data_IF_150950022096
#
_entry.id   IF_150950022096
#
_cell.length_a   1.000
_cell.length_b   1.000
_cell.length_c   1.000
_cell.angle_alpha   90.00
_cell.angle_beta   90.00
_cell.angle_gamma   90.00
#
_symmetry.space_group_name_H-M   'P 1'
#
loop_
_entity.id
_entity.type
_entity.pdbx_description
1 polymer ?
#
# COMPACT_ATOMS: atom_id res chain seq x y z
N UNK A 1 -17.18 -15.79 -14.76
CA UNK A 1 -17.42 -14.39 -14.91
C UNK A 1 -16.53 -13.98 -14.61
N UNK A 2 -15.63 -13.62 -15.10
CA UNK A 2 -14.52 -12.79 -15.04
C UNK A 2 -14.85 -11.29 -15.34
N UNK A 3 -14.87 -10.82 -14.40
CA UNK A 3 -15.33 -9.29 -14.52
C UNK A 3 -13.79 -8.62 -15.36
N UNK A 4 -14.03 -8.59 -15.98
CA UNK A 4 -12.75 -7.23 -17.22
C UNK A 4 -12.35 -6.25 -15.65
N UNK A 5 -10.95 -6.44 -14.51
CA UNK A 5 -10.09 -5.37 -14.14
C UNK A 5 -10.28 -4.34 -15.16
N UNK A 6 -10.98 -3.35 -14.32
CA UNK A 6 -11.02 -2.34 -15.85
C UNK A 6 -10.16 -1.25 -15.60
N UNK A 7 -9.91 -1.11 -16.79
CA UNK A 7 -8.72 0.25 -16.92
C UNK A 7 -8.02 1.53 -16.39
N UNK A 8 -9.23 1.25 -15.19
CA UNK A 8 -9.16 2.63 -14.31
C UNK A 8 -8.40 2.72 -13.02
N UNK A 9 -7.98 1.98 -12.82
CA UNK A 9 -7.40 1.91 -11.18
C UNK A 9 -5.82 2.90 -11.77
N UNK A 10 -5.11 3.04 -12.70
CA UNK A 10 -4.43 3.78 -13.31
C UNK A 10 -4.78 5.56 -13.24
N UNK A 11 -6.00 5.73 -13.45
CA UNK A 11 -6.67 6.47 -13.92
C UNK A 11 -6.78 7.51 -13.04
N UNK A 12 -6.40 7.16 -11.46
CA UNK A 12 -6.82 8.21 -10.36
C UNK A 12 -4.78 8.29 -9.51
N UNK A 13 -4.13 7.93 -10.41
CA UNK A 13 -2.47 8.38 -10.13
C UNK A 13 -1.95 9.86 -10.80
N UNK A 14 -1.34 10.91 -9.91
CA UNK A 14 -1.44 12.20 -10.29
C UNK A 14 0.37 12.57 -10.49
N UNK A 15 0.99 11.88 -10.91
CA UNK A 15 2.08 11.72 -11.07
C UNK A 15 1.79 11.97 -12.58
N UNK A 16 2.86 12.74 -12.94
CA UNK A 16 2.62 12.58 -15.00
C UNK A 16 3.61 11.59 -15.59
N UNK A 17 4.60 11.34 -14.70
CA UNK A 17 5.91 10.80 -15.19
C UNK A 17 6.21 9.62 -14.02
N UNK A 18 7.16 8.35 -14.44
CA UNK A 18 7.18 7.48 -13.49
C UNK A 18 8.29 8.24 -12.76
N UNK A 19 9.28 8.85 -12.82
CA UNK A 19 10.73 9.77 -12.02
C UNK A 19 9.86 10.47 -11.13
N UNK A 20 9.17 11.17 -11.25
CA UNK A 20 8.04 11.59 -9.95
C UNK A 20 7.81 10.76 -8.68
N UNK A 21 7.78 9.60 -9.19
CA UNK A 21 7.16 8.42 -7.94
C UNK A 21 8.44 7.82 -7.35
N UNK A 22 9.16 7.69 -8.02
CA UNK A 22 10.42 7.01 -8.10
C UNK A 22 11.40 7.51 -6.94
N UNK A 23 11.49 8.97 -7.10
CA UNK A 23 11.86 9.62 -6.02
C UNK A 23 12.32 9.48 -4.24
N UNK A 24 11.33 8.71 -4.22
CA UNK A 24 11.07 8.26 -2.63
C UNK A 24 11.83 6.98 -2.24
N UNK A 25 12.34 6.18 -2.82
CA UNK A 25 13.01 4.92 -2.26
C UNK A 25 14.46 4.63 -3.49
N UNK A 26 15.09 4.25 -2.93
CA UNK A 26 16.31 3.64 -4.33
C UNK A 26 15.76 2.40 -4.82
N UNK A 27 15.66 2.41 -6.42
CA UNK A 27 15.27 1.66 -7.34
C UNK A 27 16.84 0.43 -7.31
N UNK A 28 16.58 -0.60 -7.82
CA UNK A 28 16.93 -1.66 -8.20
C UNK A 28 17.78 -1.39 -9.22
N UNK A 29 19.29 -2.38 -9.64
CA UNK A 29 19.72 -1.76 -10.73
C UNK A 29 18.89 -2.11 -11.90
N UNK A 30 18.03 -3.10 -11.75
CA UNK A 30 17.16 -3.74 -13.10
C UNK A 30 16.59 -2.99 -13.61
N UNK A 31 15.64 -2.28 -12.20
CA UNK A 31 14.84 -1.28 -12.48
C UNK A 31 14.99 0.30 -12.90
N UNK A 32 16.47 0.65 -12.62
CA UNK A 32 16.73 2.18 -12.68
C UNK A 32 17.61 1.80 -14.42
N UNK A 33 17.77 1.16 -14.91
CA UNK A 33 18.29 0.64 -16.31
C UNK A 33 17.21 0.84 -17.00
N UNK A 34 15.68 0.58 -16.88
CA UNK A 34 14.51 0.92 -17.00
C UNK A 34 14.02 2.17 -17.53
N UNK A 35 14.26 3.07 -16.30
CA UNK A 35 13.38 4.25 -16.23
C UNK A 35 14.30 5.26 -17.34
N UNK A 36 13.18 6.09 -17.57
CA UNK A 36 13.60 7.04 -18.57
C UNK A 36 12.64 8.67 -18.31
N UNK A 37 12.84 9.72 -18.36
CA UNK A 37 12.60 10.45 -18.28
C UNK A 37 11.19 11.07 -17.99
N UNK A 38 10.66 10.73 -19.61
CA UNK A 38 8.85 10.79 -20.04
C UNK A 38 8.20 9.72 -19.81
N UNK A 39 8.93 8.55 -19.34
CA UNK A 39 7.90 7.12 -19.31
C UNK A 39 6.79 7.76 -18.65
N UNK A 40 5.34 7.17 -18.45
CA UNK A 40 4.29 7.45 -17.53
C UNK A 40 4.59 6.15 -16.86
N UNK A 41 3.38 6.37 -15.80
CA UNK A 41 3.58 5.45 -14.74
C UNK A 41 3.17 4.04 -15.13
N UNK A 42 1.64 4.34 -16.13
CA UNK A 42 1.39 2.71 -17.19
C UNK A 42 2.89 2.22 -17.37
N UNK A 43 3.09 2.76 -18.31
CA UNK A 43 4.35 2.06 -19.35
C UNK A 43 5.64 1.88 -18.53
N UNK A 44 6.26 2.68 -17.21
CA UNK A 44 7.30 1.65 -16.60
C UNK A 44 6.57 0.81 -15.68
N UNK A 45 5.20 0.78 -15.07
CA UNK A 45 4.60 -0.57 -14.66
C UNK A 45 4.62 -1.26 -15.44
N UNK A 46 4.39 -1.20 -16.13
CA UNK A 46 4.37 -2.30 -17.78
C UNK A 46 5.69 -2.97 -17.85
N UNK A 47 6.89 -1.94 -18.03
CA UNK A 47 8.43 -2.37 -18.30
C UNK A 47 8.97 -3.17 -17.01
N UNK A 48 8.69 -2.85 -15.92
CA UNK A 48 9.20 -3.23 -14.47
C UNK A 48 8.24 -5.03 -14.74
N UNK A 49 6.97 -5.15 -14.87
CA UNK A 49 6.84 -6.66 -14.88
C UNK A 49 7.06 -7.33 -15.95
N UNK A 50 7.67 -6.43 -16.97
CA UNK A 50 8.02 -7.47 -18.26
C UNK A 50 9.64 -7.75 -18.42
N UNK A 51 10.00 -7.24 -17.10
CA UNK A 51 11.60 -7.34 -17.28
C UNK A 51 12.17 -7.99 -15.85
N UNK A 52 10.36 -8.50 -15.49
CA UNK A 52 10.41 -8.94 -13.77
C UNK A 52 11.30 -8.81 -12.12
N UNK A 53 11.11 -7.80 -12.80
CA UNK A 53 11.27 -6.11 -11.63
C UNK A 53 10.61 -6.23 -10.60
N UNK A 54 9.92 -7.39 -9.90
CA UNK A 54 8.67 -7.35 -9.16
C UNK A 54 8.72 -6.51 -7.91
N UNK A 55 9.94 -6.68 -7.30
CA UNK A 55 10.10 -5.74 -5.87
C UNK A 55 9.84 -4.40 -6.25
N UNK A 56 9.99 -3.82 -7.07
CA UNK A 56 10.24 -2.53 -7.96
C UNK A 56 8.94 -1.76 -8.33
N UNK A 57 8.20 -2.78 -9.12
CA UNK A 57 6.91 -3.02 -9.58
C UNK A 57 5.92 -2.52 -8.13
N UNK A 58 6.28 -3.14 -7.55
CA UNK A 58 5.18 -3.66 -6.20
C UNK A 58 5.38 -1.98 -4.93
N UNK A 59 6.70 -1.55 -5.04
CA UNK A 59 6.90 -0.18 -4.50
C UNK A 59 6.53 0.81 -5.08
N UNK A 60 6.62 0.71 -6.97
CA UNK A 60 5.97 1.63 -7.32
C UNK A 60 4.82 1.56 -7.00
N UNK A 61 3.35 0.47 -7.37
CA UNK A 61 2.48 0.90 -7.38
C UNK A 61 1.75 1.06 -5.69
N UNK A 62 2.63 0.84 -4.78
CA UNK A 62 2.58 1.19 -3.60
C UNK A 62 2.65 2.93 -3.47
N UNK A 63 3.42 3.43 -3.75
CA UNK A 63 3.99 5.02 -3.79
C UNK A 63 3.07 5.82 -5.25
N UNK A 64 2.68 5.17 -6.00
CA UNK A 64 2.32 5.65 -7.33
C UNK A 64 0.01 6.13 -6.65
N UNK A 65 -0.06 5.13 -6.14
CA UNK A 65 -1.56 4.63 -5.99
C UNK A 65 -1.98 5.56 -4.36
N UNK A 66 -3.06 6.34 -4.97
CA UNK A 66 -3.53 7.10 -3.84
C UNK A 66 -3.70 6.47 -2.36
N UNK A 67 -3.47 6.62 -1.07
CA UNK A 67 -3.40 6.19 0.47
C UNK A 67 -4.37 5.12 0.60
N UNK A 68 -5.57 5.70 -0.26
CA UNK A 68 -6.88 4.69 0.32
C UNK A 68 -7.07 3.80 -0.86
N UNK A 69 -6.39 3.49 -1.90
CA UNK A 69 -6.06 2.55 -2.87
C UNK A 69 -5.18 1.61 -2.87
N UNK A 70 -3.96 2.03 -2.25
CA UNK A 70 -3.16 1.20 -2.29
C UNK A 70 -3.19 0.73 -0.56
N UNK A 71 -4.01 0.86 0.37
CA UNK A 71 -4.53 0.04 1.52
C UNK A 71 -5.29 -0.99 1.40
N UNK A 72 -6.04 -0.53 -0.31
CA UNK A 72 -7.16 -1.40 -0.63
C UNK A 72 -6.59 -2.84 -1.39
N UNK A 73 -5.36 -2.43 -2.40
CA UNK A 73 -4.61 -3.27 -3.27
C UNK A 73 -4.22 -3.99 -2.43
N UNK A 74 -3.51 -3.52 -1.41
CA UNK A 74 -2.74 -4.55 -0.45
C UNK A 74 -4.05 -5.87 0.25
N UNK A 75 -4.51 -5.04 0.56
CA UNK A 75 -5.97 -6.26 1.33
C UNK A 75 -6.02 -7.28 0.09
N UNK A 76 -6.77 -6.91 -0.92
CA UNK A 76 -6.56 -7.67 -2.30
C UNK A 76 -4.89 -9.01 -2.68
N UNK A 77 -4.10 -8.15 -2.15
CA UNK A 77 -2.82 -9.14 -2.75
C UNK A 77 -2.84 -10.13 -1.71
N UNK A 78 -3.47 -10.33 -0.60
CA UNK A 78 -3.65 -10.67 0.83
C UNK A 78 -4.37 -11.13 0.31
N UNK A 79 -5.40 -11.13 0.23
CA UNK A 79 -6.67 -12.55 -0.12
C UNK A 79 -6.26 -13.12 -1.06
N UNK A 80 -5.62 -12.54 -2.13
CA UNK A 80 -5.12 -13.66 -3.39
C UNK A 80 -3.96 -14.66 -2.35
N UNK A 81 -3.24 -14.70 -1.83
CA UNK A 81 -2.32 -15.34 -0.95
C UNK A 81 -2.89 -16.59 0.44
N UNK A 82 -4.25 -15.98 1.06
CA UNK A 82 -4.23 -15.92 2.06
C UNK A 82 -4.86 -17.97 2.07
N UNK A 83 -4.05 -18.54 3.67
CA UNK A 83 -4.25 -19.60 3.76
C UNK A 83 -5.58 -20.48 4.26
N UNK A 84 -6.04 -21.34 4.72
CA UNK A 84 -6.76 -21.94 5.01
C UNK A 84 -6.63 -21.95 6.85
N UNK A 85 -5.42 -21.95 7.50
CA UNK A 85 -5.08 -21.89 8.42
C UNK A 85 -4.34 -20.82 8.75
N UNK A 86 -4.90 -19.61 8.80
CA UNK A 86 -4.44 -18.64 9.45
C UNK A 86 -5.05 -17.82 10.97
N UNK A 87 -3.80 -17.49 11.35
CA UNK A 87 -4.35 -16.77 12.83
C UNK A 87 -5.58 -15.94 12.75
N UNK A 88 -6.33 -16.51 13.99
CA UNK A 88 -7.42 -15.37 14.12
C UNK A 88 -6.79 -13.62 14.06
N UNK A 89 -6.14 -13.15 14.48
CA UNK A 89 -5.83 -11.74 14.66
C UNK A 89 -5.06 -11.34 13.12
N UNK A 90 -4.05 -11.95 12.31
CA UNK A 90 -4.19 -11.85 11.06
C UNK A 90 -5.28 -11.74 10.28
N UNK A 91 -6.19 -12.59 10.60
CA UNK A 91 -7.65 -12.23 10.06
C UNK A 91 -8.40 -11.04 10.15
N UNK A 92 -7.98 -10.88 11.53
CA UNK A 92 -8.64 -9.41 12.22
C UNK A 92 -7.86 -8.02 11.76
N UNK A 93 -6.64 -8.05 11.37
CA UNK A 93 -5.93 -7.06 10.85
C UNK A 93 -6.42 -6.56 9.43
N UNK A 94 -6.60 -7.96 8.99
CA UNK A 94 -6.73 -7.77 7.25
C UNK A 94 -8.21 -6.99 7.22
N UNK A 95 -9.03 -7.37 7.77
CA UNK A 95 -10.56 -6.79 8.18
C UNK A 95 -10.52 -5.82 8.59
N UNK A 96 -9.89 -5.30 10.18
CA UNK A 96 -9.71 -3.98 10.04
C UNK A 96 -9.27 -2.98 8.61
N UNK A 97 -8.12 -3.28 8.00
CA UNK A 97 -7.47 -2.78 6.87
C UNK A 97 -8.72 -2.53 6.13
N UNK A 98 -9.44 -3.95 5.36
CA UNK A 98 -10.64 -3.58 4.76
C UNK A 98 -11.52 -2.35 5.07
N UNK A 99 -12.16 -2.54 6.54
CA UNK A 99 -13.27 -1.94 7.17
C UNK A 99 -12.74 -0.52 6.57
N UNK A 100 -11.23 0.04 7.38
CA UNK A 100 -11.05 1.43 7.42
C UNK A 100 -11.06 1.69 5.33
N UNK A 101 -10.96 0.98 4.54
CA UNK A 101 -10.84 1.18 2.99
C UNK A 101 -12.64 1.97 2.85
N UNK A 102 -13.42 0.91 3.13
CA UNK A 102 -15.03 1.25 3.01
C UNK A 102 -15.02 2.52 3.56
N UNK A 103 -14.63 2.71 5.35
CA UNK A 103 -15.13 3.74 5.86
C UNK A 103 -13.70 4.57 6.58
N UNK A 104 -13.11 5.60 6.00
CA UNK A 104 -11.75 6.42 6.26
C UNK A 104 -12.24 6.88 7.40
N UNK A 105 -12.70 6.44 8.73
CA UNK A 105 -12.86 7.05 9.97
C UNK A 105 -11.60 6.96 10.77
N UNK A 106 -11.49 8.09 11.70
CA UNK A 106 -10.29 8.10 12.57
C UNK A 106 -10.81 6.75 13.50
N UNK A 107 -11.89 6.40 14.07
CA UNK A 107 -11.75 5.09 14.49
C UNK A 107 -11.89 4.13 13.76
N UNK A 108 -12.22 4.22 13.25
CA UNK A 108 -11.83 2.91 12.07
C UNK A 108 -9.98 2.56 11.77
N UNK A 109 -9.40 3.99 11.91
CA UNK A 109 -8.26 3.97 11.29
C UNK A 109 -7.18 3.76 12.64
N UNK A 110 -7.51 4.00 13.83
CA UNK A 110 -7.16 4.14 15.12
C UNK A 110 -7.57 1.99 15.70
N UNK A 111 -8.61 2.03 14.67
CA UNK A 111 -8.93 0.39 15.25
C UNK A 111 -7.63 -0.60 14.79
N UNK A 112 -7.45 -0.57 12.95
CA UNK A 112 -6.32 -0.69 12.31
C UNK A 112 -5.30 -0.99 12.96
N UNK A 113 -4.91 0.37 13.61
CA UNK A 113 -3.43 0.11 14.49
C UNK A 113 -3.57 -1.27 15.50
N UNK A 114 -4.47 -0.85 16.50
CA UNK A 114 -4.56 -1.87 17.66
C UNK A 114 -4.68 -3.32 16.39
N UNK A 115 -5.27 -3.35 15.42
CA UNK A 115 -5.23 -4.95 14.95
C UNK A 115 -4.00 -5.04 14.67
N UNK A 116 -2.86 -4.64 14.31
CA UNK A 116 -1.84 -4.97 13.68
C UNK A 116 -1.07 -4.83 15.15
N UNK A 117 -1.37 -4.03 16.02
CA UNK A 117 -0.62 -4.48 17.14
C UNK A 117 -0.64 -6.00 17.93
N UNK A 118 -1.53 -6.10 18.02
CA UNK A 118 -2.21 -7.49 18.52
C UNK A 118 -1.24 -9.37 17.63
N UNK A 119 -0.63 -8.57 16.28
CA UNK A 119 0.09 -9.62 15.16
C UNK A 119 1.99 -9.23 15.71
N UNK A 120 1.62 -8.09 16.68
CA UNK A 120 3.49 -7.78 17.05
C UNK A 120 3.46 -7.56 15.54
N UNK A 121 2.94 -6.95 14.55
CA UNK A 121 3.58 -6.58 13.49
C UNK A 121 4.44 -7.32 12.25
N UNK A 122 4.14 -8.69 12.44
CA UNK A 122 4.78 -10.20 11.82
C UNK A 122 3.98 -10.68 10.61
N UNK A 123 2.91 -9.95 9.99
CA UNK A 123 2.10 -10.64 8.87
C UNK A 123 1.71 -9.31 7.70
N UNK A 124 1.59 -10.16 6.84
CA UNK A 124 1.45 -9.04 5.90
C UNK A 124 0.03 -7.83 6.14
N UNK A 125 -1.02 -8.38 6.91
CA UNK A 125 -2.00 -8.16 7.12
C UNK A 125 -1.79 -7.02 8.33
N UNK A 126 -1.05 -6.90 9.15
CA UNK A 126 -0.39 -6.00 10.21
C UNK A 126 0.16 -5.00 9.42
N UNK A 127 0.89 -4.89 8.20
CA UNK A 127 1.30 -4.12 7.21
C UNK A 127 0.20 -3.56 6.19
N UNK A 128 -1.03 -4.03 5.72
CA UNK A 128 -2.39 -3.36 5.13
C UNK A 128 -2.38 -2.37 6.44
N UNK A 129 -2.80 -3.18 7.43
CA UNK A 129 -3.48 -2.09 8.80
C UNK A 129 -3.01 -0.87 8.83
N UNK A 130 -1.26 -1.25 9.04
CA UNK A 130 0.00 0.03 9.43
C UNK A 130 -0.95 0.79 8.22
N UNK A 131 -0.57 0.68 7.14
CA UNK A 131 -0.65 1.57 6.06
C UNK A 131 -1.96 2.25 6.45
N UNK A 132 -3.22 1.73 6.41
CA UNK A 132 -4.43 2.78 7.05
C UNK A 132 -4.24 3.55 7.97
N UNK A 133 -3.48 2.89 9.18
CA UNK A 133 -3.34 3.64 9.83
C UNK A 133 -2.53 5.26 9.63
N UNK A 134 -1.67 5.12 9.22
CA UNK A 134 -0.30 5.88 8.40
C UNK A 134 -0.78 6.49 7.52
N UNK A 135 -2.34 6.59 7.30
CA UNK A 135 -3.05 7.04 5.96
C UNK A 135 -3.22 8.76 5.87
N UNK A 136 -2.70 8.92 7.77
CA UNK A 136 -3.46 10.56 8.07
C UNK A 136 -3.49 10.65 9.59
N UNK A 137 -4.35 11.88 9.65
CA UNK A 137 -4.08 12.06 11.62
C UNK A 137 -2.94 11.83 12.44
N UNK A 138 -3.46 11.70 14.15
CA UNK A 138 -2.00 11.64 14.54
C UNK A 138 -1.31 10.02 14.97
N UNK A 139 -0.84 10.01 14.96
CA UNK A 139 -0.08 8.47 15.25
C UNK A 139 0.25 8.57 16.77
N UNK A 140 0.64 9.86 17.23
CA UNK A 140 0.51 9.66 18.51
C UNK A 140 -0.97 9.37 19.38
N UNK A 141 -0.71 8.72 20.49
CA UNK A 141 -2.13 8.95 21.14
C UNK A 141 -3.46 10.47 21.29
N UNK A 142 -4.43 9.96 21.41
CA UNK A 142 -5.18 10.67 21.78
C UNK A 142 -4.81 12.11 22.48
N UNK A 143 -4.27 11.87 23.93
CA UNK A 143 -4.40 12.96 24.35
C UNK A 143 -2.53 13.65 24.58
N UNK A 144 -1.50 13.41 23.35
CA UNK A 144 -0.37 14.27 23.25
C UNK A 144 -0.84 15.04 22.18
N UNK A 145 0.38 15.92 21.65
CA UNK A 145 0.56 16.62 20.90
C UNK A 145 0.63 15.56 19.55
N UNK A 146 0.17 16.01 18.10
CA UNK A 146 -0.18 15.38 16.94
C UNK A 146 1.16 15.17 16.30
N UNK A 147 1.57 14.16 15.92
CA UNK A 147 2.08 13.99 15.33
C UNK A 147 1.85 13.37 14.06
N UNK A 148 1.89 13.68 12.63
CA UNK A 148 1.11 13.51 11.49
C UNK A 148 1.76 12.53 11.04
N UNK A 149 1.53 11.58 10.10
CA UNK A 149 2.28 10.63 9.63
C UNK A 149 3.57 11.50 8.41
N UNK A 150 4.28 10.93 8.14
CA UNK A 150 5.09 11.31 6.97
C UNK A 150 4.36 10.70 5.53
N UNK A 151 5.05 11.63 4.55
CA UNK A 151 3.92 11.43 3.44
C UNK A 151 3.81 10.48 2.75
N UNK A 152 5.19 9.34 2.68
CA UNK A 152 5.05 7.95 2.31
C UNK A 152 5.20 6.88 3.19
N UNK A 153 4.63 6.86 4.29
CA UNK A 153 4.55 6.05 5.59
C UNK A 153 3.65 4.92 5.14
N UNK A 154 2.59 5.00 4.03
CA UNK A 154 1.63 4.46 3.72
C UNK A 154 1.90 3.42 2.70
N UNK A 155 2.92 4.08 2.05
CA UNK A 155 3.42 3.44 0.70
C UNK A 155 4.44 2.36 1.18
N UNK A 156 5.15 2.74 2.07
CA UNK A 156 6.10 1.97 2.68
C UNK A 156 5.39 0.61 3.31
N UNK A 157 4.78 0.83 4.20
CA UNK A 157 3.65 -0.30 5.12
C UNK A 157 3.34 -1.25 3.98
N UNK A 158 2.61 -0.43 2.82
CA UNK A 158 1.97 -1.12 1.77
C UNK A 158 2.61 -1.93 1.01
N UNK A 159 4.30 -1.51 0.92
CA UNK A 159 4.98 -2.10 0.25
C UNK A 159 5.62 -3.54 0.94
N UNK A 160 5.52 -3.79 2.36
CA UNK A 160 5.88 -4.36 3.09
C UNK A 160 4.68 -5.36 3.14
N UNK A 161 3.91 -5.00 3.11
CA UNK A 161 2.50 -6.49 3.03
C UNK A 161 2.48 -7.39 1.98
#
# INVERSE_FOLDING_TARGET
MGERMSNDVLGKIKAQTAAEICQHWELEEGAKALLQDDLTPQQFLTLLIEHEQFLDATRFLAHALPKREAVWWACLCIRSVLEEDVPPEEIAALQAAERWVIDPSEEHRRAAMQAAEATEFNTPSSWAAMGAFWSGGSMAPPDVPAVPPGEYLTARAVSGA
#
